data_IF_603480894564
#
_entry.id   IF_603480894564
#
_cell.length_a   1.000
_cell.length_b   1.000
_cell.length_c   1.000
_cell.angle_alpha   90.00
_cell.angle_beta   90.00
_cell.angle_gamma   90.00
#
_symmetry.space_group_name_H-M   'P 1'
#
loop_
_entity.id
_entity.type
_entity.pdbx_description
1 polymer ?
#
# COMPACT_ATOMS: atom_id res chain seq x y z
N UNK A 1 -46.55 -13.10 -30.15
CA UNK A 1 -45.58 -13.31 -29.70
C UNK A 1 -45.64 -15.22 -29.66
N UNK A 2 -44.53 -16.29 -30.33
CA UNK A 2 -44.57 -17.16 -29.91
C UNK A 2 -44.88 -17.84 -28.69
N UNK A 3 -45.27 -18.70 -28.09
CA UNK A 3 -45.74 -19.42 -27.34
C UNK A 3 -44.29 -20.30 -26.88
N UNK A 4 -43.68 -19.86 -26.13
CA UNK A 4 -42.62 -20.92 -25.29
C UNK A 4 -42.97 -22.31 -25.08
N UNK A 5 -42.28 -23.29 -25.67
CA UNK A 5 -42.81 -24.78 -25.69
C UNK A 5 -42.72 -24.94 -23.77
N UNK A 6 -43.78 -25.99 -23.36
CA UNK A 6 -43.96 -26.05 -21.76
C UNK A 6 -42.46 -26.68 -21.15
N UNK A 7 -42.01 -27.46 -22.41
CA UNK A 7 -40.66 -28.34 -21.84
C UNK A 7 -39.70 -27.34 -21.32
N UNK A 8 -39.80 -26.07 -22.72
CA UNK A 8 -38.61 -25.29 -22.56
C UNK A 8 -39.20 -24.15 -21.13
N UNK A 9 -40.05 -24.16 -20.50
CA UNK A 9 -40.53 -23.29 -19.58
C UNK A 9 -40.15 -24.41 -18.19
N UNK A 10 -40.06 -25.60 -18.47
CA UNK A 10 -39.40 -26.34 -16.92
C UNK A 10 -38.24 -26.40 -17.05
N UNK A 11 -36.89 -26.39 -18.43
CA UNK A 11 -35.69 -26.32 -18.21
C UNK A 11 -35.22 -24.87 -17.86
N UNK A 12 -35.87 -23.59 -18.02
CA UNK A 12 -35.63 -22.35 -17.77
C UNK A 12 -35.75 -22.84 -15.75
N UNK A 13 -36.60 -23.31 -15.42
CA UNK A 13 -37.20 -23.10 -14.18
C UNK A 13 -35.94 -23.81 -13.27
N UNK A 14 -35.53 -25.16 -13.65
CA UNK A 14 -34.66 -26.06 -13.46
C UNK A 14 -33.46 -25.48 -13.35
N UNK A 15 -33.03 -24.86 -14.17
CA UNK A 15 -31.83 -24.18 -14.56
C UNK A 15 -31.51 -22.62 -13.32
N UNK A 16 -33.08 -22.09 -13.56
CA UNK A 16 -32.51 -21.29 -12.21
C UNK A 16 -32.77 -21.80 -10.92
N UNK A 17 -33.42 -22.85 -10.43
CA UNK A 17 -33.06 -23.37 -8.95
C UNK A 17 -31.32 -24.24 -8.81
N UNK A 18 -30.77 -24.55 -10.03
CA UNK A 18 -29.39 -24.95 -9.73
C UNK A 18 -28.46 -23.94 -9.88
N UNK A 19 -29.05 -22.90 -10.29
CA UNK A 19 -28.10 -21.71 -10.09
C UNK A 19 -28.18 -21.08 -8.55
N UNK A 20 -29.76 -20.82 -8.32
CA UNK A 20 -29.29 -20.44 -6.92
C UNK A 20 -29.39 -21.54 -6.23
N UNK A 21 -29.04 -22.70 -5.88
CA UNK A 21 -28.61 -23.66 -4.73
C UNK A 21 -27.19 -23.63 -4.90
N UNK A 22 -26.57 -23.20 -5.93
CA UNK A 22 -24.97 -23.29 -5.89
C UNK A 22 -24.81 -21.89 -5.69
N UNK A 23 -25.35 -20.73 -6.13
CA UNK A 23 -24.99 -19.64 -5.20
C UNK A 23 -25.30 -19.21 -3.50
N UNK A 24 -26.01 -19.87 -2.96
CA UNK A 24 -26.54 -19.86 -1.83
C UNK A 24 -25.74 -20.21 -1.01
N UNK A 25 -24.92 -22.10 -1.62
CA UNK A 25 -24.24 -22.91 -0.86
C UNK A 25 -23.01 -22.45 -0.94
N UNK A 26 -22.62 -21.86 -2.23
CA UNK A 26 -20.90 -20.88 -2.05
C UNK A 26 -20.90 -19.62 -1.07
N UNK A 27 -22.12 -18.89 -0.79
CA UNK A 27 -22.40 -17.68 0.49
C UNK A 27 -22.22 -18.59 1.62
N UNK A 28 -23.13 -19.39 1.73
CA UNK A 28 -22.44 -20.47 3.49
C UNK A 28 -21.48 -21.07 3.69
N UNK A 29 -20.47 -21.70 2.52
CA UNK A 29 -19.38 -22.60 2.89
C UNK A 29 -18.57 -21.29 3.00
N UNK A 30 -18.71 -19.51 1.77
CA UNK A 30 -17.33 -18.92 2.56
C UNK A 30 -17.28 -18.08 3.40
N UNK A 31 -19.15 -17.60 4.45
CA UNK A 31 -19.36 -17.21 5.86
C UNK A 31 -19.10 -18.13 6.45
N UNK A 32 -19.26 -19.67 6.49
CA UNK A 32 -18.72 -20.77 7.32
C UNK A 32 -17.10 -21.02 7.17
N UNK A 33 -16.55 -20.22 6.17
CA UNK A 33 -15.07 -20.04 6.11
C UNK A 33 -14.45 -19.21 6.99
N UNK A 34 -14.96 -18.23 6.17
CA UNK A 34 -14.06 -16.51 6.80
C UNK A 34 -14.73 -16.37 8.98
N UNK A 35 -15.96 -16.72 9.13
CA UNK A 35 -16.20 -17.04 10.37
C UNK A 35 -15.31 -17.79 11.08
N UNK A 36 -14.25 -18.30 11.05
CA UNK A 36 -13.86 -19.30 11.22
C UNK A 36 -12.71 -17.88 12.40
N UNK A 37 -12.32 -18.38 13.86
CA UNK A 37 -11.91 -17.53 14.90
C UNK A 37 -10.51 -16.95 14.24
N UNK A 38 -9.61 -18.55 14.12
CA UNK A 38 -8.32 -18.22 13.98
C UNK A 38 -7.93 -17.24 12.08
N UNK A 39 -9.17 -17.29 11.57
CA UNK A 39 -9.10 -16.43 10.02
C UNK A 39 -9.21 -15.21 10.45
N UNK A 40 -10.09 -14.89 11.22
CA UNK A 40 -10.95 -13.73 11.09
C UNK A 40 -9.97 -12.59 12.26
N UNK A 41 -9.39 -13.17 13.32
CA UNK A 41 -8.45 -12.85 13.87
C UNK A 41 -7.17 -11.73 13.23
N UNK A 42 -6.63 -13.32 12.07
CA UNK A 42 -4.72 -12.35 11.55
C UNK A 42 -6.24 -11.60 10.54
N UNK A 43 -6.92 -11.74 9.84
CA UNK A 43 -7.23 -10.97 8.72
C UNK A 43 -7.90 -9.48 9.62
N UNK A 44 -8.20 -9.40 11.01
CA UNK A 44 -8.38 -8.07 11.73
C UNK A 44 -7.08 -7.50 11.74
N UNK A 45 -5.84 -8.52 12.30
CA UNK A 45 -4.74 -7.86 12.55
C UNK A 45 -3.71 -7.48 11.13
N UNK A 46 -4.22 -8.10 9.89
CA UNK A 46 -3.62 -7.40 8.89
C UNK A 46 -4.09 -6.41 8.34
N UNK A 47 -5.44 -5.87 8.52
CA UNK A 47 -6.23 -4.70 8.18
C UNK A 47 -5.57 -3.54 9.69
N UNK A 48 -5.74 -3.55 10.56
CA UNK A 48 -5.37 -3.07 11.84
C UNK A 48 -3.30 -2.28 11.33
N UNK A 49 -3.03 -3.41 11.06
CA UNK A 49 -1.34 -3.19 10.74
C UNK A 49 -1.51 -2.25 9.11
N UNK A 50 -2.15 -2.34 7.96
CA UNK A 50 -2.12 -1.76 6.92
C UNK A 50 -2.28 0.03 7.33
N UNK A 51 -3.63 -0.07 7.98
CA UNK A 51 -4.33 1.51 8.42
C UNK A 51 -3.41 2.62 9.35
N UNK A 52 -2.77 1.31 10.21
CA UNK A 52 -2.25 2.12 10.95
C UNK A 52 -0.71 2.21 10.50
N UNK A 53 0.11 1.55 9.34
CA UNK A 53 1.00 2.44 8.23
C UNK A 53 0.54 3.14 7.41
N UNK A 54 -0.66 3.27 7.51
CA UNK A 54 -1.01 4.57 6.68
C UNK A 54 -0.70 5.47 7.43
N UNK A 55 -1.68 5.49 8.26
CA UNK A 55 -1.50 6.91 9.10
C UNK A 55 -0.22 7.08 9.28
N UNK A 56 0.49 6.43 9.81
CA UNK A 56 2.05 6.79 9.72
C UNK A 56 2.76 7.52 8.74
N UNK A 57 2.17 6.84 7.67
CA UNK A 57 3.22 7.52 6.22
C UNK A 57 2.36 8.96 6.33
N UNK A 58 0.95 8.96 6.58
CA UNK A 58 0.64 10.15 6.52
C UNK A 58 1.27 11.31 7.30
N UNK A 59 1.28 10.89 8.46
CA UNK A 59 1.82 11.78 9.42
C UNK A 59 3.25 12.44 9.03
N UNK A 60 4.21 11.37 8.57
CA UNK A 60 5.60 11.93 7.84
C UNK A 60 5.66 12.45 6.99
N UNK A 61 4.58 11.83 6.19
CA UNK A 61 4.69 12.71 4.69
C UNK A 61 4.04 13.79 4.48
N UNK A 62 3.18 14.20 5.28
CA UNK A 62 2.42 15.62 5.48
C UNK A 62 2.53 16.36 6.15
N UNK A 63 2.83 16.08 7.54
CA UNK A 63 3.30 16.91 8.60
C UNK A 63 5.13 16.90 8.78
N UNK A 64 5.92 15.95 8.65
CA UNK A 64 6.82 16.37 9.42
C UNK A 64 8.00 16.42 7.97
N UNK A 65 7.60 15.70 6.93
CA UNK A 65 8.54 16.02 5.61
C UNK A 65 8.27 17.19 5.29
N UNK A 66 7.55 18.37 4.78
CA UNK A 66 7.23 19.69 4.59
C UNK A 66 7.98 20.33 5.82
N UNK A 67 8.20 20.34 7.46
CA UNK A 67 8.97 20.88 8.00
C UNK A 67 10.23 20.59 7.57
N UNK A 68 10.83 19.34 7.92
CA UNK A 68 12.31 19.27 7.34
C UNK A 68 12.29 19.75 5.98
N UNK A 69 11.90 19.90 4.80
CA UNK A 69 11.61 19.94 3.27
C UNK A 69 12.18 21.72 3.02
N UNK A 70 11.71 22.75 4.39
CA UNK A 70 12.54 23.82 4.51
C UNK A 70 13.49 24.01 4.73
N UNK A 71 14.33 22.94 5.21
CA UNK A 71 15.82 23.00 5.65
C UNK A 71 16.61 22.72 3.70
N UNK A 72 17.45 23.59 3.70
CA UNK A 72 18.20 23.37 2.23
C UNK A 72 18.70 21.95 2.23
N UNK A 73 19.30 21.51 3.24
CA UNK A 73 20.45 20.57 3.12
C UNK A 73 19.41 19.04 2.66
N UNK A 74 18.19 18.85 2.71
CA UNK A 74 17.58 17.80 2.24
C UNK A 74 16.53 17.70 1.27
N UNK A 75 16.85 18.41 -0.31
CA UNK A 75 16.11 18.92 -1.51
C UNK A 75 15.49 17.38 -2.29
N UNK A 76 13.93 18.05 -2.21
CA UNK A 76 13.16 17.02 -2.64
C UNK A 76 13.35 16.91 -4.27
N UNK A 77 14.46 17.10 -4.70
CA UNK A 77 14.50 16.56 -5.84
C UNK A 77 15.35 15.24 -6.26
N UNK A 78 15.04 14.67 -5.51
CA UNK A 78 16.18 13.05 -5.59
C UNK A 78 15.13 11.82 -6.78
N UNK A 79 13.42 12.02 -6.30
CA UNK A 79 12.64 11.54 -6.86
C UNK A 79 12.97 11.72 -8.88
N UNK A 80 12.87 13.45 -9.16
CA UNK A 80 13.06 13.52 -10.69
C UNK A 80 14.44 12.77 -10.93
N UNK A 81 15.54 12.46 -10.20
CA UNK A 81 16.95 11.76 -10.64
C UNK A 81 16.27 10.72 -11.51
N UNK A 82 16.33 10.88 -12.93
CA UNK A 82 16.66 8.76 -13.37
C UNK A 82 17.39 9.17 -14.37
N UNK A 83 18.11 8.35 -14.59
CA UNK A 83 19.10 7.60 -15.71
C UNK A 83 18.41 6.86 -16.43
N UNK A 84 18.51 7.41 -18.00
CA UNK A 84 18.15 6.78 -19.00
C UNK A 84 18.93 5.78 -19.59
N UNK A 85 19.19 4.85 -20.24
CA UNK A 85 20.15 4.00 -20.33
C UNK A 85 19.66 3.42 -21.96
N UNK A 86 18.42 3.83 -21.99
CA UNK A 86 18.08 3.52 -23.51
C UNK A 86 17.08 4.77 -24.17
N UNK A 87 17.58 5.30 -24.91
CA UNK A 87 16.79 6.68 -25.41
C UNK A 87 15.48 6.11 -26.16
N UNK A 88 14.48 6.18 -25.81
CA UNK A 88 13.11 6.20 -26.86
C UNK A 88 13.34 6.75 -28.10
N UNK A 89 12.00 6.21 -29.39
CA UNK A 89 12.61 6.82 -30.53
C UNK A 89 12.36 8.78 -30.60
N UNK A 90 11.55 9.25 -29.82
CA UNK A 90 10.97 10.85 -29.33
C UNK A 90 11.86 11.61 -28.63
N UNK A 91 13.16 11.24 -28.65
CA UNK A 91 13.83 11.72 -27.59
C UNK A 91 14.35 13.65 -27.98
N UNK A 92 13.48 14.78 -27.93
CA UNK A 92 14.37 15.82 -28.03
C UNK A 92 15.41 16.21 -27.62
N UNK A 93 16.57 16.34 -28.54
CA UNK A 93 17.55 16.17 -28.03
C UNK A 93 18.13 17.76 -27.52
N UNK A 94 17.03 18.72 -27.18
CA UNK A 94 16.91 20.41 -26.46
C UNK A 94 17.40 19.94 -24.58
N UNK A 95 16.84 18.70 -24.36
CA UNK A 95 17.20 19.01 -22.45
C UNK A 95 18.24 17.78 -22.53
N UNK A 96 18.95 17.89 -21.66
CA UNK A 96 19.82 16.95 -21.49
C UNK A 96 19.57 15.54 -20.42
N UNK A 97 18.25 15.42 -20.39
CA UNK A 97 17.14 14.29 -20.32
C UNK A 97 15.74 14.49 -20.82
N UNK A 98 15.88 13.66 -21.72
CA UNK A 98 14.80 14.44 -22.75
C UNK A 98 13.11 14.42 -22.19
N UNK A 99 13.01 13.97 -21.36
CA UNK A 99 11.98 13.75 -20.47
C UNK A 99 11.72 14.50 -18.86
N UNK A 100 10.73 15.07 -18.62
CA UNK A 100 10.32 15.89 -17.39
C UNK A 100 10.44 14.73 -16.21
N UNK A 101 9.53 13.20 -16.54
CA UNK A 101 8.86 12.83 -15.75
C UNK A 101 9.43 11.24 -16.05
N UNK A 102 9.77 10.43 -15.30
CA UNK A 102 10.35 8.72 -15.47
C UNK A 102 9.13 7.81 -15.90
N UNK A 103 7.71 8.58 -15.75
CA UNK A 103 6.37 8.46 -16.02
C UNK A 103 6.62 8.66 -18.00
N UNK A 104 6.92 9.54 -18.56
CA UNK A 104 6.81 9.99 -19.95
C UNK A 104 7.74 8.76 -20.71
N UNK A 105 9.39 8.73 -19.87
CA UNK A 105 10.14 8.06 -20.69
C UNK A 105 10.11 6.59 -20.58
N UNK A 106 8.79 6.07 -19.50
CA UNK A 106 8.66 4.71 -19.56
C UNK A 106 7.33 4.65 -20.94
N UNK A 107 6.32 5.22 -20.96
CA UNK A 107 5.53 5.37 -21.88
C UNK A 107 6.17 5.25 -23.40
N UNK A 108 7.00 6.57 -23.62
CA UNK A 108 8.00 6.09 -25.03
C UNK A 108 8.90 5.03 -24.74
N UNK A 109 9.02 4.25 -24.09
CA UNK A 109 9.84 2.99 -24.44
C UNK A 109 10.92 2.57 -23.44
N UNK A 110 11.83 3.89 -23.37
CA UNK A 110 12.52 3.85 -22.86
C UNK A 110 13.21 3.49 -21.35
N UNK A 111 14.19 2.29 -21.48
CA UNK A 111 14.60 1.82 -20.17
C UNK A 111 15.24 2.73 -19.20
N UNK A 112 14.51 3.06 -17.98
CA UNK A 112 14.91 3.89 -17.13
C UNK A 112 14.95 3.63 -16.00
N UNK A 113 16.44 3.91 -15.35
CA UNK A 113 16.48 3.39 -14.03
C UNK A 113 16.11 4.58 -13.11
N UNK A 114 15.41 4.83 -12.72
CA UNK A 114 14.51 5.72 -11.64
C UNK A 114 15.50 5.26 -10.37
N UNK A 115 16.67 5.71 -9.68
CA UNK A 115 17.34 5.12 -8.70
C UNK A 115 16.76 6.57 -8.03
N UNK A 116 15.91 7.83 -8.22
CA UNK A 116 15.45 8.42 -7.67
C UNK A 116 14.57 8.55 -7.02
N UNK A 117 13.06 7.17 -7.02
CA UNK A 117 12.33 6.74 -6.52
C UNK A 117 12.43 5.61 -5.33
N UNK A 118 13.39 5.27 -5.19
CA UNK A 118 14.21 4.00 -4.51
C UNK A 118 15.41 5.03 -3.30
N UNK A 119 15.58 6.11 -3.87
CA UNK A 119 16.37 6.62 -2.35
C UNK A 119 15.24 7.74 -1.93
N UNK A 120 14.42 8.14 -2.55
CA UNK A 120 12.67 8.68 -1.45
C UNK A 120 12.34 7.50 -0.87
N UNK A 121 11.98 6.17 -1.14
CA UNK A 121 11.17 5.27 -0.16
C UNK A 121 12.88 4.99 1.13
N UNK A 122 13.78 5.16 0.92
CA UNK A 122 14.66 4.74 1.73
C UNK A 122 14.70 5.56 3.09
N UNK A 123 14.96 6.95 2.17
CA UNK A 123 15.13 8.49 3.41
C UNK A 123 13.78 8.52 4.05
N UNK A 124 12.37 8.30 3.24
CA UNK A 124 11.57 8.44 4.00
C UNK A 124 11.15 6.92 5.08
N UNK A 125 11.58 6.40 5.03
CA UNK A 125 11.53 5.01 5.51
C UNK A 125 12.53 5.10 7.19
N UNK A 126 14.14 6.58 6.73
CA UNK A 126 14.78 6.25 8.32
C UNK A 126 14.10 7.50 8.65
N UNK A 127 13.19 8.28 8.12
CA UNK A 127 12.54 9.46 8.94
C UNK A 127 11.55 9.08 9.64
N UNK A 128 10.30 7.90 8.98
CA UNK A 128 9.61 7.36 9.78
C UNK A 128 9.82 6.69 11.02
N UNK A 129 11.60 5.88 11.10
CA UNK A 129 12.04 4.95 12.17
C UNK A 129 12.46 6.12 13.24
N UNK A 130 13.04 7.50 12.34
CA UNK A 130 13.81 8.52 13.56
C UNK A 130 12.18 9.00 13.93
N UNK A 131 11.38 9.32 13.43
CA UNK A 131 10.01 10.14 14.18
C UNK A 131 9.35 9.27 15.06
N UNK A 132 9.36 8.01 14.66
CA UNK A 132 8.65 6.51 15.83
C UNK A 132 9.57 6.86 17.41
N UNK A 133 11.16 6.83 16.79
CA UNK A 133 11.82 6.97 17.91
C UNK A 133 11.91 8.24 18.65
N UNK A 134 11.85 9.04 18.44
CA UNK A 134 11.49 10.87 18.70
C UNK A 134 10.06 10.79 19.55
N UNK A 135 9.28 10.45 19.05
CA UNK A 135 8.12 10.10 20.09
C UNK A 135 8.09 9.22 21.23
N UNK A 136 8.76 8.16 21.41
CA UNK A 136 8.73 7.15 22.33
C UNK A 136 10.06 7.68 22.55
N UNK A 137 10.26 8.38 22.88
CA UNK A 137 11.92 8.41 23.65
C UNK A 137 11.17 10.05 24.57
N UNK A 138 10.36 11.01 23.57
CA UNK A 138 9.56 12.14 24.03
C UNK A 138 8.74 11.65 25.26
N UNK A 139 8.04 10.83 24.88
CA UNK A 139 6.96 9.93 25.87
C UNK A 139 7.47 9.50 27.22
N UNK A 140 8.71 8.67 27.32
CA UNK A 140 9.28 7.91 28.10
C UNK A 140 9.98 9.55 28.83
N UNK A 141 10.29 10.60 28.13
CA UNK A 141 11.01 11.61 28.85
C UNK A 141 9.25 12.33 29.69
N UNK A 142 8.83 12.97 29.45
CA UNK A 142 7.18 13.02 30.16
C UNK A 142 6.62 12.15 31.39
N UNK A 143 6.30 11.02 30.88
CA UNK A 143 5.59 10.11 31.70
C UNK A 143 6.66 9.66 32.96
N UNK A 144 7.72 9.74 32.88
CA UNK A 144 8.38 9.57 34.56
C UNK A 144 8.67 8.12 34.56
N UNK A 145 8.13 7.11 34.06
CA UNK A 145 7.72 5.70 34.48
C UNK A 145 8.88 4.82 33.44
N UNK A 146 9.50 4.52 33.61
CA UNK A 146 10.41 3.41 32.71
C UNK A 146 9.65 2.31 33.40
N UNK A 147 8.96 2.07 31.71
CA UNK A 147 7.93 0.81 31.40
C UNK A 147 8.76 -0.25 31.69
N UNK A 148 9.64 -0.03 30.93
CA UNK A 148 10.86 -1.28 31.27
C UNK A 148 11.17 -1.37 33.21
N UNK A 149 10.03 -2.45 33.50
CA UNK A 149 10.55 -2.83 35.18
C UNK A 149 10.96 -4.18 34.82
N UNK A 150 12.91 -3.79 35.26
CA UNK A 150 13.37 -5.19 35.29
C UNK A 150 12.59 -6.15 35.89
N UNK A 151 12.07 -7.25 35.14
CA UNK A 151 11.41 -8.71 35.64
C UNK A 151 12.42 -9.14 36.01
N UNK A 152 12.66 -9.17 37.48
CA UNK A 152 13.62 -10.41 38.32
C UNK A 152 12.34 -11.73 37.39
N UNK A 153 13.55 -12.74 37.30
CA UNK A 153 12.56 -14.28 37.14
C UNK A 153 13.28 -14.39 38.74
N UNK A 154 12.05 -14.53 39.26
CA UNK A 154 11.69 -15.68 40.43
C UNK A 154 12.05 -16.96 39.99
N UNK A 155 13.46 -17.63 40.21
CA UNK A 155 13.57 -19.14 39.86
C UNK A 155 12.81 -19.56 41.17
#
# INVERSE_FOLDING_TARGET
MPRLDETTQQTLRDAEQGIRRTTASAWESFSNFALRDNVLEVAVGLILASSFTACANALVSDIILPIISLLPFLSRTLDTKFVLLRHGPNSNSTISAGYNTPAQAVDDGAVVLAYGHFLDKIVRFAIVALALWVIANVYGRFSGDSIVKRQVKCV
#
